data_IF_003606812930
#
_entry.id   IF_003606812930
#
_cell.length_a   1.000
_cell.length_b   1.000
_cell.length_c   1.000
_cell.angle_alpha   90.00
_cell.angle_beta   90.00
_cell.angle_gamma   90.00
#
_symmetry.space_group_name_H-M   'P 1'
#
loop_
_entity.id
_entity.type
_entity.pdbx_description
1 polymer ?
#
# COMPACT_ATOMS: atom_id res chain seq x y z
N UNK A 1 -5.92 -10.04 -4.66
CA UNK A 1 -5.72 -8.84 -5.01
C UNK A 1 -5.96 -7.62 -3.62
N UNK A 2 -5.34 -6.35 -3.09
CA UNK A 2 -5.26 -6.04 -2.28
C UNK A 2 -5.57 -4.19 -2.79
N UNK A 3 -6.72 -3.92 -2.60
CA UNK A 3 -6.85 -2.07 -2.46
C UNK A 3 -7.25 -1.69 -1.49
N UNK A 4 -5.58 -0.84 -1.21
CA UNK A 4 -6.20 -0.19 -0.05
C UNK A 4 -5.37 1.46 -0.47
N UNK A 5 -5.63 2.43 0.52
CA UNK A 5 -5.80 3.82 0.22
C UNK A 5 -5.42 4.27 1.37
N UNK A 6 -4.68 5.70 1.49
CA UNK A 6 -3.82 6.40 2.41
C UNK A 6 -3.30 7.61 2.14
N UNK A 7 -3.79 8.81 3.25
CA UNK A 7 -3.22 9.74 2.96
C UNK A 7 -1.48 10.30 2.81
N UNK A 8 -1.12 11.15 2.13
CA UNK A 8 0.28 11.05 2.43
C UNK A 8 1.06 12.42 2.40
N UNK A 9 1.75 13.29 3.07
CA UNK A 9 2.32 14.29 3.28
C UNK A 9 2.89 15.24 1.95
N UNK A 10 3.67 13.88 1.05
CA UNK A 10 4.67 14.52 0.12
C UNK A 10 4.39 13.28 -1.17
N UNK A 11 4.10 13.36 -2.07
CA UNK A 11 4.13 11.91 -3.18
C UNK A 11 5.30 11.99 -3.70
N UNK A 12 6.26 12.82 -4.14
CA UNK A 12 7.73 12.12 -3.84
C UNK A 12 8.54 11.25 -2.53
N UNK A 13 8.25 12.14 -1.96
CA UNK A 13 8.75 11.18 -0.47
C UNK A 13 7.86 10.02 -0.10
N UNK A 14 6.65 9.79 -0.07
CA UNK A 14 6.00 8.47 -0.41
C UNK A 14 6.46 7.65 -1.50
N UNK A 15 6.73 8.23 -2.85
CA UNK A 15 7.39 7.45 -3.85
C UNK A 15 8.31 6.49 -2.98
N UNK A 16 9.48 6.82 -3.15
CA UNK A 16 11.15 7.09 -2.58
C UNK A 16 10.94 5.58 -1.69
N UNK A 17 9.79 5.56 -0.48
CA UNK A 17 10.06 4.94 0.60
C UNK A 17 9.29 4.06 -0.15
N UNK A 18 7.89 3.90 -0.97
CA UNK A 18 7.43 2.84 -1.32
C UNK A 18 7.74 1.86 -2.20
N UNK A 19 9.11 2.73 -3.50
CA UNK A 19 9.73 1.92 -4.49
C UNK A 19 10.69 1.05 -3.91
N UNK A 20 11.66 1.58 -2.73
CA UNK A 20 12.87 1.18 -2.15
C UNK A 20 12.15 0.34 -1.06
N UNK A 21 12.54 0.78 0.50
CA UNK A 21 12.60 -0.13 1.43
C UNK A 21 10.74 -1.44 1.06
N UNK A 22 10.10 -0.16 1.22
CA UNK A 22 8.46 -0.85 0.86
C UNK A 22 8.43 -1.75 -0.51
N UNK A 23 9.10 -1.57 -0.88
CA UNK A 23 8.70 -2.56 -2.23
C UNK A 23 9.98 -3.81 -1.69
N UNK A 24 10.59 -3.88 -1.32
CA UNK A 24 11.32 -5.11 -0.35
C UNK A 24 10.93 -5.61 0.40
N UNK A 25 10.44 -4.90 1.83
CA UNK A 25 9.04 -5.75 2.46
C UNK A 25 7.89 -6.19 1.75
N UNK A 26 7.07 -5.75 0.52
CA UNK A 26 6.28 -5.95 0.26
C UNK A 26 6.93 -7.71 -0.68
N UNK A 27 7.91 -7.46 -0.82
CA UNK A 27 8.35 -8.97 -1.68
C UNK A 27 9.05 -10.29 -0.58
N UNK A 28 9.43 -9.88 0.69
CA UNK A 28 9.44 -10.57 1.77
C UNK A 28 8.29 -11.16 2.13
N UNK A 29 7.04 -10.54 1.49
CA UNK A 29 5.38 -11.21 2.24
C UNK A 29 4.66 -11.73 0.91
N UNK A 30 5.50 -11.73 -0.26
CA UNK A 30 5.02 -12.45 -1.68
C UNK A 30 4.09 -11.52 -2.28
N UNK A 31 4.40 -10.34 -1.96
CA UNK A 31 3.55 -9.65 -3.25
C UNK A 31 4.28 -9.54 -4.30
N UNK A 32 3.69 -9.45 -5.06
CA UNK A 32 4.44 -10.01 -6.96
C UNK A 32 4.27 -8.36 -7.42
N UNK A 33 3.66 -7.46 -7.32
CA UNK A 33 3.49 -6.01 -7.68
C UNK A 33 2.87 -5.38 -6.91
N UNK A 34 2.60 -3.82 -7.31
CA UNK A 34 1.66 -2.66 -7.20
C UNK A 34 1.68 -1.89 -7.86
N UNK A 35 0.03 -1.15 -8.07
CA UNK A 35 -0.24 -0.01 -9.04
C UNK A 35 -0.84 0.70 -8.37
N UNK A 36 0.16 1.97 -8.74
CA UNK A 36 -0.45 3.51 -7.86
C UNK A 36 -1.26 4.26 -8.39
N UNK A 37 -2.37 4.67 -8.04
CA UNK A 37 -3.50 5.43 -8.70
C UNK A 37 -3.26 6.74 -7.39
N UNK A 38 -3.32 8.19 -7.87
CA UNK A 38 -3.47 9.23 -6.84
C UNK A 38 -5.38 9.85 -7.49
N UNK A 39 -5.91 9.74 -6.01
CA UNK A 39 -7.33 10.12 -6.18
C UNK A 39 -7.95 11.29 -7.50
N UNK A 40 -8.45 11.55 -7.86
CA UNK A 40 -8.77 12.43 -8.63
C UNK A 40 -9.36 13.85 -8.09
N UNK A 41 -9.92 13.27 -6.75
CA UNK A 41 -10.23 14.78 -5.94
C UNK A 41 -9.54 15.43 -5.05
N UNK A 42 -8.68 14.53 -4.26
CA UNK A 42 -7.86 14.56 -2.92
C UNK A 42 -6.51 14.67 -3.48
N UNK A 43 -5.50 15.89 -3.83
CA UNK A 43 -4.07 15.87 -3.92
C UNK A 43 -3.66 14.86 -2.77
N UNK A 44 -3.78 14.66 -1.79
CA UNK A 44 -3.11 13.96 -0.53
C UNK A 44 -3.59 12.62 -0.26
N UNK A 45 -4.18 11.58 -1.51
CA UNK A 45 -4.58 10.60 -1.41
C UNK A 45 -4.00 9.95 -2.29
N UNK A 46 -3.81 8.95 -1.77
CA UNK A 46 -3.31 7.71 -3.01
C UNK A 46 -3.83 6.44 -2.85
N UNK A 47 -4.47 5.77 -3.66
CA UNK A 47 -5.37 4.17 -3.83
C UNK A 47 -3.86 3.55 -4.51
N UNK A 48 -3.47 2.33 -3.93
CA UNK A 48 -2.96 0.84 -4.48
C UNK A 48 -3.30 -0.09 -4.41
N UNK A 49 -3.29 -0.61 -5.74
CA UNK A 49 -3.62 -2.45 -5.81
C UNK A 49 -2.43 -3.03 -5.85
N UNK A 50 -2.33 -3.86 -4.69
CA UNK A 50 -1.07 -5.02 -4.82
C UNK A 50 -1.27 -5.93 -5.56
N UNK A 51 -0.53 -6.83 -5.73
CA UNK A 51 -0.84 -8.24 -6.59
C UNK A 51 -0.64 -8.80 -5.36
N UNK A 52 -1.64 -9.25 -4.18
CA UNK A 52 -0.96 -10.36 -3.22
C UNK A 52 -2.35 -10.65 -2.39
N UNK A 53 -2.44 -11.46 -1.73
CA UNK A 53 -3.62 -12.28 -1.21
C UNK A 53 -3.40 -11.67 0.10
N UNK A 54 -4.90 -11.89 0.95
CA UNK A 54 -5.06 -11.35 1.96
C UNK A 54 -4.08 -12.12 3.31
N UNK A 55 -3.81 -12.80 2.84
CA UNK A 55 -2.58 -13.80 3.93
C UNK A 55 -1.21 -12.91 3.57
N UNK A 56 -0.71 -12.57 2.93
CA UNK A 56 0.24 -11.58 2.44
C UNK A 56 0.43 -9.98 2.90
N UNK A 57 -1.13 -9.70 2.97
CA UNK A 57 -1.25 -8.14 3.27
C UNK A 57 -1.32 -8.27 4.87
N UNK A 58 -2.00 -9.15 5.22
CA UNK A 58 -2.22 -9.15 7.21
C UNK A 58 -0.84 -9.21 7.72
N UNK A 59 0.14 -10.61 7.18
CA UNK A 59 1.36 -10.40 7.47
C UNK A 59 2.36 -9.25 7.52
N UNK A 60 2.25 -8.12 6.00
CA UNK A 60 3.07 -7.24 6.02
C UNK A 60 2.30 -6.57 7.05
N UNK A 61 1.32 -5.97 6.80
CA UNK A 61 0.69 -4.99 8.11
C UNK A 61 1.59 -5.04 9.68
N UNK A 62 1.27 -6.57 9.98
CA UNK A 62 1.77 -6.90 11.11
C UNK A 62 3.13 -6.94 11.80
N UNK A 63 4.17 -6.92 10.77
CA UNK A 63 5.58 -6.67 10.56
C UNK A 63 5.93 -5.34 11.41
N UNK A 64 6.64 -5.60 12.25
CA UNK A 64 7.05 -4.49 13.43
C UNK A 64 8.11 -3.71 12.79
N UNK A 65 8.66 -3.99 11.62
CA UNK A 65 9.86 -2.93 10.58
C UNK A 65 8.65 -2.53 9.72
N UNK A 66 7.41 -2.39 9.44
CA UNK A 66 6.85 -1.79 8.84
C UNK A 66 5.89 -0.61 9.19
N UNK A 67 6.09 -0.09 10.22
CA UNK A 67 5.59 1.22 10.71
C UNK A 67 6.38 2.09 10.45
N UNK A 68 7.62 2.14 10.86
CA UNK A 68 8.79 3.07 10.53
C UNK A 68 8.99 3.31 8.71
N UNK A 69 8.91 2.19 8.21
CA UNK A 69 8.86 2.55 6.21
C UNK A 69 7.72 3.61 5.99
N UNK A 70 6.17 3.76 7.03
CA UNK A 70 5.30 3.81 6.28
C UNK A 70 5.73 6.01 7.10
N UNK A 71 6.02 5.59 8.25
CA UNK A 71 6.71 7.31 8.89
C UNK A 71 7.77 8.01 7.61
N UNK A 72 8.65 7.17 7.27
CA UNK A 72 9.87 7.26 6.02
C UNK A 72 8.71 8.04 4.76
N UNK A 73 7.79 6.87 4.40
CA UNK A 73 7.12 7.53 3.36
C UNK A 73 5.78 8.78 3.21
N UNK A 74 5.94 8.94 4.82
CA UNK A 74 5.23 10.35 5.03
C UNK A 74 3.38 10.06 5.13
N UNK A 75 3.21 8.51 5.57
CA UNK A 75 2.01 8.15 5.56
C UNK A 75 1.36 8.95 6.43
N UNK A 76 0.13 8.96 6.91
CA UNK A 76 -1.16 9.91 7.62
C UNK A 76 -1.56 8.66 8.47
N UNK A 77 -1.41 7.58 9.20
CA UNK A 77 -1.69 6.57 9.25
C UNK A 77 -1.54 5.62 8.65
N UNK A 78 -2.04 4.31 9.03
CA UNK A 78 -1.96 3.10 8.69
C UNK A 78 -2.92 2.90 7.23
N UNK A 79 -2.52 2.55 6.73
CA UNK A 79 -3.38 2.10 4.98
C UNK A 79 -4.50 1.64 5.46
N UNK A 80 -5.90 1.26 4.90
CA UNK A 80 -7.09 1.13 5.01
C UNK A 80 -7.30 0.18 3.66
N UNK A 81 -7.50 -1.07 3.55
CA UNK A 81 -7.33 -1.93 2.88
C UNK A 81 -9.36 -2.33 2.93
N UNK A 82 -9.78 -2.24 1.16
CA UNK A 82 -11.23 -2.55 1.25
C UNK A 82 -11.32 -4.11 1.15
N UNK A 83 -12.32 -4.75 1.52
CA UNK A 83 -12.49 -6.10 1.68
C UNK A 83 -13.05 -6.18 0.56
N UNK A 84 -12.58 -7.33 -0.51
CA UNK A 84 -12.47 -7.84 -1.41
C UNK A 84 -14.02 -8.88 -0.99
N UNK A 85 -14.94 -8.46 -2.20
CA UNK A 85 -16.49 -9.29 -1.90
C UNK A 85 -16.80 -10.34 -2.77
N UNK A 86 -16.52 -10.12 -3.92
CA UNK A 86 -16.54 -11.13 -5.31
C UNK A 86 -16.06 -10.71 -6.53
N UNK A 87 -15.82 -11.78 -7.81
CA UNK A 87 -15.44 -11.20 -8.78
C UNK A 87 -16.89 -11.40 -9.59
N UNK A 88 -16.73 -10.62 -10.72
CA UNK A 88 -18.02 -10.62 -11.69
C UNK A 88 -17.03 -10.87 -13.26
N UNK A 89 -17.76 -11.21 -13.94
CA UNK A 89 -17.01 -11.71 -15.29
C UNK A 89 -17.16 -10.53 -17.00
N UNK A 90 -18.53 -9.46 -16.18
CA UNK A 90 -18.94 -9.04 -16.96
C UNK A 90 -18.55 -7.05 -17.01
#
# INVERSE_FOLDING_TARGET
>A
MILATTKIEDFDRFWNAFSTKGAEKRRQHGSKGAHVFRDPNEDDRVWVVFDWDEEGWQNFISDPEVPAIFQEGGLQGTPKAAEFVRPHDA
#
